data_IF_062855364464
#
_entry.id   IF_062855364464
#
_cell.length_a   1.000
_cell.length_b   1.000
_cell.length_c   1.000
_cell.angle_alpha   90.00
_cell.angle_beta   90.00
_cell.angle_gamma   90.00
#
_symmetry.space_group_name_H-M   'P 1'
#
loop_
_entity.id
_entity.type
_entity.pdbx_description
1 polymer ?
#
# COMPACT_ATOMS: atom_id res chain seq x y z
N UNK A 1 5.75 -2.98 -10.60
CA UNK A 1 5.72 -1.79 -10.08
C UNK A 1 5.17 0.06 -10.84
N UNK A 2 4.07 -0.34 -10.23
CA UNK A 2 2.65 0.19 -11.04
C UNK A 2 2.49 1.81 -10.71
N UNK A 3 3.26 2.22 -9.55
CA UNK A 3 3.58 3.69 -9.54
C UNK A 3 4.94 4.35 -9.10
N UNK A 4 5.48 5.30 -10.17
CA UNK A 4 6.52 6.25 -9.85
C UNK A 4 7.25 6.86 -8.48
N UNK A 5 5.83 7.37 -7.59
CA UNK A 5 6.06 7.28 -6.23
C UNK A 5 6.78 6.39 -5.12
N UNK A 6 7.14 5.16 -5.72
CA UNK A 6 7.52 4.10 -4.91
C UNK A 6 8.81 4.00 -5.08
N UNK A 7 8.97 4.81 -6.61
CA UNK A 7 11.02 4.58 -7.48
C UNK A 7 11.96 5.01 -5.51
N UNK A 8 11.37 6.53 -5.26
CA UNK A 8 12.24 7.11 -4.11
C UNK A 8 12.88 6.39 -3.31
N UNK A 9 12.22 5.03 -3.08
CA UNK A 9 12.27 4.07 -1.47
C UNK A 9 13.03 2.83 -2.17
N UNK A 10 13.84 2.00 -1.04
CA UNK A 10 14.60 1.34 -1.54
C UNK A 10 13.62 -0.28 -1.46
N UNK A 11 13.64 -1.45 -2.49
CA UNK A 11 12.48 -2.65 -3.07
C UNK A 11 12.88 -3.79 -1.29
N UNK A 12 13.66 -3.00 -0.50
CA UNK A 12 13.52 -3.82 0.81
C UNK A 12 12.56 -3.80 1.63
N UNK A 13 12.75 -1.78 1.81
CA UNK A 13 11.76 -0.80 2.22
C UNK A 13 10.08 -0.61 2.04
N UNK A 14 10.04 -1.09 0.88
CA UNK A 14 8.92 -1.37 -0.41
C UNK A 14 8.10 -2.86 0.58
N UNK A 15 9.01 -3.95 0.35
CA UNK A 15 8.46 -4.90 0.74
C UNK A 15 8.23 -5.09 2.60
N UNK A 16 8.79 -4.56 3.04
CA UNK A 16 8.55 -4.33 4.72
C UNK A 16 7.42 -3.41 4.89
N UNK A 17 7.00 -2.23 4.18
CA UNK A 17 5.74 -1.89 4.14
C UNK A 17 4.58 -2.79 3.60
N UNK A 18 4.78 -4.00 2.76
CA UNK A 18 3.70 -4.53 1.86
C UNK A 18 3.01 -5.25 2.70
N UNK A 19 4.72 -5.67 3.67
CA UNK A 19 4.44 -7.16 4.57
C UNK A 19 3.61 -6.73 5.41
N UNK A 20 3.59 -5.34 6.12
CA UNK A 20 3.02 -4.40 7.17
C UNK A 20 1.67 -4.37 6.67
N UNK A 21 1.60 -3.93 5.79
CA UNK A 21 0.17 -4.09 5.08
C UNK A 21 -0.55 -5.11 4.93
N UNK A 22 -0.31 -6.32 4.38
CA UNK A 22 -0.94 -7.46 4.44
C UNK A 22 -0.72 -8.02 6.33
N UNK A 23 -0.51 -8.22 7.04
CA UNK A 23 -0.90 -7.90 8.17
C UNK A 23 -1.55 -7.36 8.86
N UNK A 24 -2.53 -5.99 8.65
CA UNK A 24 -3.18 -5.23 8.79
C UNK A 24 -4.49 -5.77 8.13
N UNK A 25 -4.32 -6.06 6.56
CA UNK A 25 -5.61 -6.73 5.72
C UNK A 25 -6.12 -8.15 6.91
N UNK A 26 -5.12 -9.07 7.31
CA UNK A 26 -5.47 -10.47 7.32
C UNK A 26 -5.48 -10.39 9.51
N UNK A 27 -5.42 -9.09 10.18
CA UNK A 27 -5.52 -8.87 11.23
C UNK A 27 -4.61 -9.85 11.98
N UNK A 28 -3.28 -9.85 11.51
CA UNK A 28 -2.11 -10.61 12.23
C UNK A 28 -1.33 -9.54 13.37
N UNK A 29 -1.93 -8.74 13.82
CA UNK A 29 -1.56 -7.92 15.23
C UNK A 29 -0.14 -6.90 14.21
N UNK A 30 0.16 -5.80 15.30
CA UNK A 30 0.93 -4.56 15.14
C UNK A 30 1.98 -4.88 14.54
N UNK A 31 2.89 -3.94 13.98
CA UNK A 31 4.21 -4.03 13.66
C UNK A 31 5.25 -3.78 14.77
N UNK A 32 5.67 -4.98 15.49
CA UNK A 32 6.40 -5.27 16.73
C UNK A 32 7.59 -4.81 16.82
N UNK A 33 8.75 -4.68 17.97
CA UNK A 33 9.64 -4.28 17.86
C UNK A 33 10.54 -5.73 17.25
N UNK A 34 10.38 -6.69 17.56
CA UNK A 34 10.98 -7.79 16.77
C UNK A 34 11.02 -7.97 15.43
N UNK A 35 9.94 -7.87 14.41
CA UNK A 35 9.84 -6.93 12.93
C UNK A 35 10.70 -6.12 13.01
N UNK A 36 11.31 -5.29 13.38
CA UNK A 36 12.07 -4.08 13.67
C UNK A 36 13.56 -4.16 13.38
N UNK A 37 13.83 -5.70 14.26
CA UNK A 37 15.15 -6.22 14.56
C UNK A 37 15.76 -6.78 12.97
N UNK A 38 14.51 -7.75 12.24
CA UNK A 38 14.54 -8.39 11.32
C UNK A 38 14.44 -7.59 9.92
N UNK A 39 13.93 -6.94 9.84
CA UNK A 39 13.61 -5.71 8.76
C UNK A 39 14.68 -4.68 8.31
N UNK A 40 15.06 -3.88 10.02
CA UNK A 40 15.60 -3.02 10.10
C UNK A 40 14.89 -1.46 9.88
N UNK A 41 13.30 -1.56 9.34
CA UNK A 41 12.74 -0.57 9.64
C UNK A 41 11.58 -0.10 10.59
N UNK A 42 11.44 0.89 11.02
CA UNK A 42 10.48 1.13 12.23
C UNK A 42 9.20 1.26 11.52
N UNK A 43 7.70 1.63 11.86
CA UNK A 43 6.82 1.20 11.65
C UNK A 43 6.81 2.85 11.16
N UNK A 44 7.16 4.04 11.27
CA UNK A 44 7.34 5.28 11.22
C UNK A 44 8.16 5.39 9.89
N UNK A 45 9.50 4.87 9.57
CA UNK A 45 9.58 4.65 8.01
C UNK A 45 8.77 3.99 6.86
N UNK A 46 7.84 3.06 7.62
CA UNK A 46 7.07 2.44 6.66
C UNK A 46 5.67 3.19 6.21
N UNK A 47 5.30 4.38 7.38
CA UNK A 47 3.79 4.76 7.44
C UNK A 47 4.08 5.42 5.31
N UNK A 48 5.23 6.57 5.16
CA UNK A 48 4.83 7.55 3.85
C UNK A 48 4.39 6.00 2.98
N UNK A 49 5.23 4.66 2.73
CA UNK A 49 4.79 3.97 1.73
C UNK A 49 3.81 2.96 1.79
N UNK A 50 3.38 3.11 3.24
CA UNK A 50 2.03 2.57 3.47
C UNK A 50 0.96 3.33 2.97
N UNK A 51 0.91 4.67 3.46
CA UNK A 51 -0.45 5.45 2.37
C UNK A 51 -0.18 5.59 1.05
N UNK A 52 1.05 5.30 0.85
CA UNK A 52 0.76 5.37 -0.49
C UNK A 52 0.27 3.64 -1.78
N UNK A 53 0.51 2.77 -0.69
CA UNK A 53 0.14 1.37 -1.05
C UNK A 53 -1.42 1.62 -1.19
N UNK A 54 -1.80 1.82 0.10
CA UNK A 54 -3.24 2.24 0.65
C UNK A 54 -4.06 2.93 -0.41
N UNK A 55 -3.44 4.47 -1.05
CA UNK A 55 -3.96 5.29 -1.71
C UNK A 55 -3.62 3.96 -3.18
N UNK A 56 -3.28 3.60 -3.90
CA UNK A 56 -2.76 3.02 -5.04
C UNK A 56 -4.02 1.91 -5.36
N UNK A 57 -4.16 0.93 -3.89
CA UNK A 57 -5.26 -0.31 -3.96
C UNK A 57 -6.48 0.42 -3.87
N UNK A 58 -7.11 2.35 -3.16
CA UNK A 58 -8.40 2.46 -3.26
C UNK A 58 -9.04 3.43 -4.48
N UNK A 59 -8.07 2.90 -5.26
CA UNK A 59 -7.84 3.36 -6.38
C UNK A 59 -8.51 2.61 -7.64
N UNK A 60 -9.09 2.91 -8.70
CA UNK A 60 -9.19 2.30 -9.87
C UNK A 60 -8.25 1.70 -10.59
N UNK A 61 -7.41 0.05 -10.40
CA UNK A 61 -6.65 0.14 -11.09
C UNK A 61 -6.52 -0.80 -12.60
N UNK A 62 -5.93 0.10 -13.62
CA UNK A 62 -6.31 -0.93 -14.93
C UNK A 62 -5.62 -1.76 -15.60
N UNK A 63 -4.99 -2.22 -14.55
CA UNK A 63 -3.98 -3.60 -15.11
C UNK A 63 -4.24 -4.81 -14.09
N UNK A 64 -5.68 -5.11 -13.92
CA UNK A 64 -5.81 -6.80 -13.04
C UNK A 64 -5.73 -8.31 -14.00
N UNK A 65 -5.87 -7.27 -15.03
CA UNK A 65 -5.94 -9.17 -16.47
C UNK A 65 -4.68 -9.72 -16.05
N UNK A 66 -3.65 -9.78 -16.18
CA UNK A 66 -2.17 -10.37 -15.87
C UNK A 66 -2.43 -11.40 -14.68
N UNK A 67 -3.33 -11.23 -13.62
CA UNK A 67 -3.37 -11.95 -13.17
C UNK A 67 -4.56 -13.13 -12.57
N UNK A 68 -4.32 -14.02 -13.83
CA UNK A 68 -5.45 -14.98 -14.14
C UNK A 68 -5.60 -16.36 -13.09
N UNK A 69 -4.89 -15.99 -12.26
CA UNK A 69 -5.73 -17.09 -11.06
C UNK A 69 -6.14 -16.70 -10.06
N UNK A 70 -7.88 -17.66 -9.62
CA UNK A 70 -8.63 -16.98 -8.74
C UNK A 70 -8.40 -16.61 -7.88
N UNK A 71 -7.21 -17.22 -6.76
CA UNK A 71 -6.99 -16.56 -5.49
C UNK A 71 -6.60 -15.62 -5.57
N UNK A 72 -5.34 -15.42 -6.25
CA UNK A 72 -4.92 -13.82 -6.44
C UNK A 72 -6.07 -12.55 -6.78
N UNK A 73 -6.99 -12.75 -7.71
CA UNK A 73 -8.14 -12.07 -7.61
C UNK A 73 -8.70 -12.18 -6.46
N UNK A 74 -9.20 -12.89 -5.91
CA UNK A 74 -9.91 -12.96 -4.44
C UNK A 74 -8.44 -11.93 -3.59
N UNK A 75 -7.31 -12.19 -3.58
CA UNK A 75 -6.66 -11.53 -1.97
C UNK A 75 -6.80 -9.75 -2.75
N UNK A 76 -6.49 -9.55 -4.01
CA UNK A 76 -6.84 -8.11 -4.22
C UNK A 76 -8.14 -7.74 -4.19
N UNK A 77 -9.06 -8.66 -4.44
CA UNK A 77 -10.56 -7.58 -4.13
C UNK A 77 -10.56 -7.83 -2.51
N UNK A 78 -10.12 -8.72 -1.63
CA UNK A 78 -10.24 -8.29 -0.02
C UNK A 78 -9.35 -7.21 0.11
N UNK A 79 -7.87 -6.93 -0.21
CA UNK A 79 -7.27 -5.88 0.02
C UNK A 79 -7.79 -4.68 -0.50
N UNK A 80 -8.61 -5.01 -1.54
CA UNK A 80 -9.11 -3.08 -1.99
C UNK A 80 -10.37 -2.76 -0.88
N UNK A 81 -11.26 -3.97 -0.85
CA UNK A 81 -12.15 -3.93 0.41
C UNK A 81 -11.60 -2.80 1.43
N UNK A 82 -10.74 -3.73 2.31
CA UNK A 82 -10.10 -3.34 2.98
C UNK A 82 -9.40 -1.51 3.21
N UNK A 83 -8.60 -1.26 1.75
CA UNK A 83 -7.97 -0.08 1.76
C UNK A 83 -8.99 0.94 1.35
N UNK A 84 -10.12 0.74 0.99
CA UNK A 84 -11.80 1.58 0.70
C UNK A 84 -12.19 1.84 2.20
N UNK A 85 -12.20 1.17 2.77
CA UNK A 85 -12.51 1.15 4.23
C UNK A 85 -11.67 2.21 5.05
N UNK A 86 -10.56 2.10 4.90
CA UNK A 86 -9.50 2.72 6.04
C UNK A 86 -9.35 3.57 5.09
N UNK A 87 -9.72 4.06 3.89
CA UNK A 87 -8.78 5.24 3.59
C UNK A 87 -9.37 6.38 4.10
N UNK A 88 -10.37 6.65 4.36
CA UNK A 88 -11.09 8.05 5.14
C UNK A 88 -10.33 8.11 6.74
N UNK A 89 -9.88 6.95 7.21
CA UNK A 89 -9.15 6.78 8.20
C UNK A 89 -7.64 7.29 8.35
N UNK A 90 -7.52 7.23 7.08
CA UNK A 90 -5.92 7.73 7.10
C UNK A 90 -5.69 9.40 6.01
N UNK A 91 -7.14 9.71 6.06
CA UNK A 91 -6.81 11.22 5.38
C UNK A 91 -6.37 10.78 3.79
N UNK A 92 -7.37 10.10 3.11
CA UNK A 92 -6.82 9.92 1.52
C UNK A 92 -8.02 9.70 1.16
N UNK A 93 -7.84 11.02 0.10
CA UNK A 93 -9.08 12.08 -0.71
C UNK A 93 -8.96 10.85 -2.03
N UNK A 94 -9.84 10.20 -2.07
CA UNK A 94 -10.16 9.18 -3.19
C UNK A 94 -10.49 9.63 -4.21
N UNK A 95 -11.50 10.80 -4.12
CA UNK A 95 -11.68 11.55 -5.33
C UNK A 95 -10.70 12.32 -6.03
N UNK A 96 -9.51 12.76 -5.94
CA UNK A 96 -8.39 13.40 -6.50
C UNK A 96 -8.31 12.55 -7.89
N UNK A 97 -8.06 12.66 -8.95
CA UNK A 97 -7.90 11.87 -10.03
C UNK A 97 -5.99 11.96 -9.78
N UNK A 98 -5.82 10.59 -10.18
CA UNK A 98 -4.82 10.30 -10.44
C UNK A 98 -3.33 10.40 -10.72
N UNK A 99 -3.50 11.30 -11.66
CA UNK A 99 -3.10 12.16 -12.68
C UNK A 99 -2.39 13.72 -11.45
N UNK A 100 -3.22 14.25 -10.92
CA UNK A 100 -3.52 15.41 -10.04
C UNK A 100 -2.67 15.07 -8.98
N UNK A 101 -2.50 14.18 -7.99
CA UNK A 101 -2.11 13.64 -7.21
C UNK A 101 -0.38 13.53 -7.17
N UNK A 102 -0.04 13.43 -8.94
CA UNK A 102 1.53 13.45 -9.27
C UNK A 102 1.78 14.64 -9.96
N UNK A 103 1.38 16.00 -10.02
CA UNK A 103 1.40 16.98 -9.86
C UNK A 103 1.88 17.74 -8.71
N UNK A 104 1.52 17.44 -7.32
CA UNK A 104 1.86 17.85 -5.94
C UNK A 104 2.91 17.33 -5.32
N UNK A 105 3.62 16.63 -5.71
CA UNK A 105 4.57 15.79 -5.54
C UNK A 105 6.24 16.18 -5.87
N UNK A 106 6.06 16.85 -7.12
CA UNK A 106 6.64 17.52 -8.14
C UNK A 106 7.19 18.69 -7.62
N UNK A 107 6.95 19.44 -7.11
CA UNK A 107 6.95 20.79 -6.57
C UNK A 107 7.78 21.12 -5.05
#
# INVERSE_FOLDING_TARGET
LLDHRCIKYRPSQIAAASMCLARKILGRGEWDGNLVQYFGYSEDDLEPIFKLVVDYLARPIIYVQDYARKHFLLIIATSRIWACEHATSLGIDVSIPFELAQYEAGD
#
